data_IF_861548945152
#
_entry.id   IF_861548945152
#
_cell.length_a   1.000
_cell.length_b   1.000
_cell.length_c   1.000
_cell.angle_alpha   90.00
_cell.angle_beta   90.00
_cell.angle_gamma   90.00
#
_symmetry.space_group_name_H-M   'P 1'
#
loop_
_entity.id
_entity.type
_entity.pdbx_description
1 polymer ?
#
# COMPACT_ATOMS: atom_id res chain seq x y z
N UNK A 1 11.83 -20.49 -1.13
CA UNK A 1 11.09 -19.46 -1.64
C UNK A 1 10.33 -19.00 -3.20
N UNK A 2 8.74 -19.40 -3.08
CA UNK A 2 8.56 -18.67 -4.38
C UNK A 2 8.92 -16.94 -4.51
N UNK A 3 9.24 -16.53 -5.43
CA UNK A 3 10.12 -15.14 -5.48
C UNK A 3 8.18 -14.50 -5.72
N UNK A 4 8.27 -13.44 -4.87
CA UNK A 4 7.27 -12.44 -4.92
C UNK A 4 7.20 -11.52 -5.85
N UNK A 5 8.26 -11.08 -6.30
CA UNK A 5 8.43 -10.03 -7.32
C UNK A 5 9.35 -10.35 -8.85
N UNK A 6 8.73 -9.99 -10.03
CA UNK A 6 10.04 -10.25 -11.20
C UNK A 6 11.29 -10.47 -11.19
N UNK A 7 11.81 -9.35 -10.51
CA UNK A 7 13.09 -8.62 -10.58
C UNK A 7 13.85 -9.80 -9.60
N UNK A 8 13.18 -10.48 -8.29
CA UNK A 8 13.77 -11.30 -7.89
C UNK A 8 13.90 -12.74 -7.91
N UNK A 9 12.74 -12.83 -8.93
CA UNK A 9 12.56 -14.36 -9.69
C UNK A 9 13.49 -14.64 -10.64
N UNK A 10 13.61 -13.65 -11.03
CA UNK A 10 14.76 -13.46 -12.11
C UNK A 10 16.24 -14.12 -11.52
N UNK A 11 16.65 -13.40 -10.20
CA UNK A 11 17.58 -13.87 -9.80
C UNK A 11 17.64 -14.68 -8.73
N UNK A 12 16.83 -15.36 -8.72
CA UNK A 12 16.56 -16.72 -7.53
C UNK A 12 16.83 -17.41 -8.57
N UNK A 13 16.34 -17.51 -10.54
CA UNK A 13 16.45 -18.63 -11.15
C UNK A 13 17.98 -18.36 -11.80
N UNK A 14 19.20 -17.20 -11.53
CA UNK A 14 20.20 -17.14 -12.16
C UNK A 14 19.85 -16.70 -13.31
N UNK A 15 19.09 -16.03 -13.88
CA UNK A 15 18.98 -15.47 -15.38
C UNK A 15 19.46 -13.95 -15.21
N UNK A 16 18.90 -13.58 -13.77
CA UNK A 16 19.61 -11.90 -13.88
C UNK A 16 20.86 -11.83 -12.27
N UNK A 17 22.02 -11.50 -12.09
CA UNK A 17 22.24 -10.78 -11.19
C UNK A 17 21.68 -10.02 -10.26
N UNK A 18 22.17 -9.96 -8.71
CA UNK A 18 21.72 -8.97 -8.09
C UNK A 18 22.24 -7.24 -8.25
N UNK A 19 23.21 -7.30 -8.83
CA UNK A 19 23.86 -6.13 -9.09
C UNK A 19 23.37 -5.68 -10.65
N UNK A 20 22.63 -6.41 -11.55
CA UNK A 20 21.99 -6.08 -12.44
C UNK A 20 20.73 -5.74 -12.67
N UNK A 21 20.38 -6.37 -11.59
CA UNK A 21 18.70 -6.28 -11.34
C UNK A 21 19.06 -4.69 -10.40
N UNK A 22 20.18 -4.36 -9.88
CA UNK A 22 20.20 -3.22 -8.65
C UNK A 22 20.09 -2.16 -10.37
N UNK A 23 20.80 -2.34 -11.24
CA UNK A 23 21.31 -1.29 -12.47
C UNK A 23 20.14 -1.38 -12.92
N UNK A 24 19.04 -1.72 -13.47
CA UNK A 24 17.39 -2.01 -13.94
C UNK A 24 16.51 -0.91 -12.94
N UNK A 25 17.03 -1.47 -11.74
CA UNK A 25 15.75 -0.68 -10.60
C UNK A 25 16.43 1.28 -11.06
N UNK A 26 17.98 1.74 -10.85
CA UNK A 26 18.56 2.32 -11.47
C UNK A 26 17.68 3.01 -12.03
N UNK A 27 17.95 2.40 -13.41
CA UNK A 27 17.04 2.76 -14.88
C UNK A 27 15.66 3.48 -14.55
N UNK A 28 14.77 2.16 -13.78
CA UNK A 28 13.49 2.09 -13.69
C UNK A 28 13.46 3.66 -13.06
N UNK A 29 13.69 4.08 -11.75
CA UNK A 29 13.76 5.33 -10.76
C UNK A 29 13.83 6.12 -12.08
N UNK A 30 14.99 6.46 -12.59
CA UNK A 30 15.20 8.04 -13.19
C UNK A 30 14.09 7.94 -14.34
N UNK A 31 13.28 7.05 -15.53
CA UNK A 31 12.37 7.34 -16.08
C UNK A 31 10.88 7.64 -15.21
N UNK A 32 10.44 6.61 -14.37
CA UNK A 32 9.26 6.81 -13.12
C UNK A 32 9.18 7.86 -12.28
N UNK A 33 9.59 9.38 -12.52
CA UNK A 33 9.88 10.43 -11.77
C UNK A 33 8.08 10.43 -11.00
N UNK A 34 8.07 10.87 -9.82
CA UNK A 34 6.68 11.38 -9.30
C UNK A 34 6.59 12.34 -10.21
N UNK A 35 5.31 13.10 -10.32
CA UNK A 35 4.22 14.26 -10.33
C UNK A 35 5.49 15.40 -10.06
N UNK A 36 5.41 15.85 -8.73
CA UNK A 36 6.33 16.85 -8.57
C UNK A 36 7.51 16.61 -8.98
N UNK A 37 8.50 15.96 -8.98
CA UNK A 37 9.96 15.43 -9.80
C UNK A 37 9.56 15.74 -11.76
N UNK A 38 8.48 15.32 -12.07
CA UNK A 38 8.49 15.73 -13.63
C UNK A 38 8.39 16.88 -13.86
N UNK A 39 7.35 17.46 -12.81
CA UNK A 39 6.61 18.94 -12.76
C UNK A 39 8.45 19.93 -12.05
N UNK A 40 8.52 20.05 -11.47
CA UNK A 40 10.13 20.35 -11.61
C UNK A 40 10.72 20.57 -12.56
N UNK A 41 11.28 19.04 -13.47
CA UNK A 41 12.02 18.88 -14.22
C UNK A 41 11.28 19.62 -15.70
N UNK A 42 9.84 20.40 -15.65
CA UNK A 42 9.55 20.74 -17.04
C UNK A 42 9.58 22.24 -16.45
N UNK A 43 10.11 22.96 -14.99
CA UNK A 43 9.81 23.91 -14.91
C UNK A 43 8.68 24.32 -14.10
N UNK A 44 7.73 23.93 -13.87
CA UNK A 44 6.48 24.27 -13.20
C UNK A 44 5.98 24.15 -11.77
N UNK A 45 7.13 23.66 -11.00
CA UNK A 45 6.90 23.60 -9.71
C UNK A 45 8.53 23.70 -9.52
N UNK A 46 8.84 25.14 -8.42
CA UNK A 46 10.48 24.79 -7.52
C UNK A 46 10.11 24.10 -6.30
N UNK A 47 11.62 23.34 -5.92
CA UNK A 47 11.52 22.12 -5.13
C UNK A 47 10.83 23.01 -3.54
N UNK A 48 10.85 23.92 -3.17
CA UNK A 48 9.80 25.01 -2.40
C UNK A 48 8.24 24.70 -2.58
N UNK A 49 8.02 24.48 -3.48
CA UNK A 49 6.37 24.39 -3.77
C UNK A 49 6.17 23.03 -3.83
N UNK A 50 7.28 21.92 -4.32
CA UNK A 50 6.86 20.52 -3.91
C UNK A 50 6.83 20.38 -2.64
N UNK A 51 7.76 20.74 -1.56
CA UNK A 51 8.10 20.65 -0.51
C UNK A 51 6.83 21.44 0.49
N UNK A 52 6.17 22.51 0.03
CA UNK A 52 5.04 23.11 0.42
C UNK A 52 3.90 22.18 0.08
N UNK A 53 3.59 21.44 -1.28
CA UNK A 53 2.46 20.77 -1.47
C UNK A 53 2.62 19.26 -0.51
N UNK A 54 3.98 18.50 -0.45
CA UNK A 54 3.88 17.90 0.30
C UNK A 54 3.90 17.41 1.75
N UNK A 55 4.18 19.23 2.29
CA UNK A 55 3.24 19.29 3.83
C UNK A 55 2.25 19.11 3.85
N UNK A 56 1.51 19.94 3.32
CA UNK A 56 -0.12 19.55 2.91
C UNK A 56 -1.03 18.45 2.92
N UNK A 57 -0.11 17.28 1.48
CA UNK A 57 -0.26 16.58 1.74
C UNK A 57 -0.46 15.73 3.62
N UNK A 58 0.53 15.59 3.74
CA UNK A 58 0.88 14.63 5.26
C UNK A 58 -0.61 15.12 6.08
N UNK A 59 -1.49 16.20 6.04
CA UNK A 59 -2.29 16.20 6.99
C UNK A 59 -3.71 16.24 6.34
N UNK A 60 -3.73 16.70 5.20
CA UNK A 60 -4.96 16.43 4.30
C UNK A 60 -6.16 14.89 3.35
N UNK A 61 -4.91 14.58 3.54
CA UNK A 61 -4.96 13.39 2.40
C UNK A 61 -5.90 13.41 1.25
N UNK A 62 -5.42 14.45 0.72
CA UNK A 62 -5.85 14.98 -0.81
C UNK A 62 -4.31 14.57 -1.67
N UNK A 63 -4.45 14.15 -3.09
CA UNK A 63 -3.65 14.15 -4.14
C UNK A 63 -2.65 15.26 -3.98
N UNK A 64 -1.74 14.58 -4.87
CA UNK A 64 -0.23 15.53 -4.96
C UNK A 64 -1.02 16.80 -6.05
N UNK A 65 -1.38 16.76 -7.15
CA UNK A 65 -2.06 17.21 -8.45
C UNK A 65 -3.61 17.94 -7.97
N UNK A 66 -4.25 17.30 -6.91
CA UNK A 66 -5.66 17.78 -6.02
C UNK A 66 -5.09 19.41 -4.98
N UNK A 67 -3.65 19.40 -4.55
CA UNK A 67 -3.02 20.07 -3.57
C UNK A 67 -2.80 21.04 -4.89
N UNK A 68 -1.81 20.69 -5.16
CA UNK A 68 -0.89 21.73 -6.10
C UNK A 68 -1.98 22.54 -7.18
N UNK A 69 -3.23 22.37 -7.78
CA UNK A 69 -4.88 23.01 -7.73
C UNK A 69 -5.02 23.73 -7.06
N UNK A 70 -5.45 23.33 -6.01
CA UNK A 70 -5.62 24.20 -4.38
C UNK A 70 -5.17 25.31 -3.94
N UNK A 71 -3.59 25.02 -4.21
CA UNK A 71 -2.86 26.07 -3.63
C UNK A 71 -2.32 27.09 -5.02
N UNK A 72 -3.14 26.85 -6.41
CA UNK A 72 -2.65 27.71 -6.74
C UNK A 72 -1.29 27.79 -7.41
N UNK A 73 -0.45 26.72 -7.81
CA UNK A 73 0.40 25.89 -8.27
C UNK A 73 0.19 25.27 -9.59
N UNK A 74 -0.11 25.04 -9.61
CA UNK A 74 -0.72 24.08 -10.94
C UNK A 74 -2.20 24.59 -11.55
N UNK A 75 -2.30 24.33 -12.81
CA UNK A 75 -3.65 24.24 -13.16
C UNK A 75 -4.52 22.65 -13.41
N UNK A 76 -5.88 22.55 -13.65
CA UNK A 76 -5.74 21.43 -13.22
C UNK A 76 -5.66 20.82 -14.63
N UNK A 77 -5.73 21.48 -16.06
CA UNK A 77 -4.93 20.87 -17.32
C UNK A 77 -3.56 20.40 -16.92
N UNK A 78 -2.95 21.00 -16.14
CA UNK A 78 -1.57 20.53 -16.63
C UNK A 78 -1.35 19.44 -14.96
N UNK A 79 -1.84 19.48 -14.34
CA UNK A 79 -1.71 18.44 -13.37
C UNK A 79 -2.32 16.81 -14.40
N UNK A 80 -3.24 17.05 -15.04
CA UNK A 80 -3.82 16.03 -16.07
C UNK A 80 -2.76 15.99 -17.29
N UNK A 81 -1.76 16.49 -17.99
CA UNK A 81 -0.63 16.72 -18.43
C UNK A 81 0.30 15.66 -18.12
N UNK A 82 0.69 16.28 -16.87
CA UNK A 82 1.79 15.23 -15.84
C UNK A 82 1.35 14.29 -15.69
N UNK A 83 0.13 14.05 -15.15
CA UNK A 83 -0.79 12.32 -15.33
C UNK A 83 -0.46 11.45 -16.36
N UNK A 84 -0.71 12.31 -17.38
CA UNK A 84 -1.03 11.34 -18.81
C UNK A 84 0.63 10.92 -18.99
N UNK A 85 1.53 11.77 -18.92
CA UNK A 85 2.91 11.41 -19.01
C UNK A 85 3.33 10.66 -18.23
N UNK A 86 3.00 10.51 -16.92
CA UNK A 86 3.41 9.49 -15.94
C UNK A 86 2.92 7.87 -16.28
N UNK A 87 1.99 8.50 -16.95
CA UNK A 87 1.21 6.99 -17.29
C UNK A 87 1.78 6.30 -18.63
N UNK A 88 2.25 7.16 -19.47
CA UNK A 88 3.04 6.88 -20.68
C UNK A 88 4.52 6.52 -20.57
N UNK A 89 5.55 7.19 -19.92
CA UNK A 89 6.76 6.69 -20.01
C UNK A 89 6.76 5.79 -18.75
N UNK A 90 5.68 5.17 -18.30
CA UNK A 90 6.24 4.27 -17.06
C UNK A 90 6.73 3.41 -17.36
N UNK A 91 8.23 2.88 -17.18
CA UNK A 91 9.58 1.86 -17.14
C UNK A 91 9.15 0.73 -16.80
N UNK A 92 8.97 -0.32 -16.94
CA UNK A 92 8.62 -1.87 -15.78
C UNK A 92 9.90 -2.19 -15.83
N UNK A 93 9.76 -3.05 -14.96
CA UNK A 93 11.76 -3.85 -14.29
C UNK A 93 12.43 -4.66 -15.67
N UNK A 94 11.16 -5.36 -16.02
CA UNK A 94 11.42 -5.98 -16.83
C UNK A 94 12.18 -5.24 -18.24
N UNK A 95 11.32 -4.27 -18.76
CA UNK A 95 12.02 -3.38 -19.82
C UNK A 95 13.58 -2.35 -19.26
N UNK A 96 13.37 -2.35 -18.60
CA UNK A 96 14.27 -1.81 -17.91
C UNK A 96 15.36 -2.84 -17.97
N UNK A 97 15.53 -4.15 -18.08
CA UNK A 97 16.24 -5.25 -18.13
C UNK A 97 16.89 -5.38 -19.32
N UNK A 98 15.89 -4.76 -19.87
CA UNK A 98 15.91 -5.05 -22.08
C UNK A 98 16.67 -4.24 -21.97
N UNK A 99 16.73 -2.70 -21.73
CA UNK A 99 17.14 -1.50 -22.10
C UNK A 99 18.59 -1.39 -21.47
N UNK A 100 19.10 -2.20 -20.60
CA UNK A 100 20.62 -2.05 -20.56
C UNK A 100 21.29 -3.45 -20.84
N UNK A 101 20.22 -4.12 -21.86
CA UNK A 101 20.63 -5.30 -22.80
C UNK A 101 21.50 -6.63 -21.55
N UNK A 102 20.33 -6.53 -20.46
CA UNK A 102 20.79 -7.66 -19.49
C UNK A 102 19.22 -8.79 -20.14
N UNK A 103 18.35 -8.83 -20.76
CA UNK A 103 17.29 -9.64 -21.62
C UNK A 103 17.30 -9.46 -22.36
N UNK A 104 17.07 -9.90 -23.10
CA UNK A 104 16.20 -9.80 -24.82
C UNK A 104 14.60 -9.69 -24.53
N UNK A 105 13.93 -9.18 -25.43
CA UNK A 105 12.43 -8.94 -25.58
C UNK A 105 11.69 -11.02 -25.54
N UNK A 106 12.47 -11.51 -26.04
CA UNK A 106 11.72 -12.92 -26.17
C UNK A 106 11.94 -13.70 -24.73
N UNK A 107 13.10 -13.23 -24.42
CA UNK A 107 13.52 -13.80 -22.78
C UNK A 107 12.51 -13.57 -22.00
N UNK A 108 12.73 -12.38 -21.99
CA UNK A 108 11.06 -11.40 -20.64
C UNK A 108 9.86 -12.30 -21.19
N UNK A 109 9.26 -12.39 -22.27
CA UNK A 109 8.06 -12.45 -22.35
C UNK A 109 7.95 -13.98 -22.10
N UNK A 110 9.34 -15.21 -22.20
CA UNK A 110 9.02 -16.30 -21.67
C UNK A 110 9.17 -16.54 -20.29
N UNK A 111 9.68 -15.56 -19.66
CA UNK A 111 9.83 -15.41 -18.25
C UNK A 111 8.82 -15.12 -17.25
N UNK A 112 7.95 -14.15 -17.96
CA UNK A 112 6.78 -13.48 -17.42
C UNK A 112 5.92 -14.50 -17.93
N UNK A 113 6.08 -15.13 -18.92
CA UNK A 113 4.49 -16.30 -19.27
C UNK A 113 4.86 -17.48 -17.54
N UNK A 114 6.18 -17.86 -17.82
CA UNK A 114 6.46 -18.73 -16.75
C UNK A 114 6.10 -18.03 -15.29
N UNK A 115 6.80 -16.91 -14.84
CA UNK A 115 6.72 -16.25 -13.90
C UNK A 115 4.90 -16.29 -13.46
N UNK A 116 3.57 -16.04 -14.20
CA UNK A 116 2.56 -15.80 -14.59
C UNK A 116 1.53 -16.95 -14.25
N UNK A 117 2.29 -18.19 -15.11
CA UNK A 117 1.45 -19.08 -15.16
C UNK A 117 1.39 -20.35 -13.77
N UNK A 118 2.22 -19.80 -12.81
CA UNK A 118 2.41 -20.73 -11.71
C UNK A 118 1.78 -19.89 -10.22
N UNK A 119 0.81 -18.67 -11.07
CA UNK A 119 0.77 -17.77 -9.57
C UNK A 119 -0.84 -17.13 -9.54
N UNK A 120 -1.63 -17.30 -11.09
CA UNK A 120 -2.97 -17.17 -11.64
C UNK A 120 -3.75 -18.04 -10.80
N UNK A 121 -3.70 -19.31 -10.97
CA UNK A 121 -4.63 -20.11 -10.43
C UNK A 121 -4.50 -19.85 -8.82
N UNK A 122 -3.86 -20.13 -7.65
CA UNK A 122 -3.61 -20.16 -6.42
C UNK A 122 -3.51 -19.20 -5.95
N UNK A 123 -2.94 -17.57 -6.33
CA UNK A 123 -3.38 -16.35 -6.08
C UNK A 123 -4.70 -15.94 -6.07
N UNK A 124 -5.57 -16.01 -6.97
CA UNK A 124 -7.06 -15.81 -7.36
C UNK A 124 -7.57 -16.58 -6.15
N UNK A 125 -7.71 -18.18 -6.28
CA UNK A 125 -8.39 -18.53 -5.30
C UNK A 125 -7.55 -17.98 -3.96
N UNK A 126 -6.97 -17.75 -3.11
CA UNK A 126 -6.44 -17.59 -1.98
C UNK A 126 -6.79 -15.89 -1.23
N UNK A 127 -7.12 -15.25 -2.64
CA UNK A 127 -7.59 -14.02 -2.85
C UNK A 127 -8.93 -13.43 -2.74
N UNK A 128 -9.69 -14.58 -2.97
CA UNK A 128 -11.35 -14.37 -3.24
C UNK A 128 -11.83 -15.14 -1.78
N UNK A 129 -12.61 -14.00 -1.17
CA UNK A 129 -13.46 -14.19 0.14
C UNK A 129 -14.39 -15.19 -0.07
N UNK A 130 -14.86 -16.12 0.88
CA UNK A 130 -15.75 -17.01 0.80
C UNK A 130 -17.23 -16.40 0.28
N UNK A 131 -17.74 -17.39 -0.85
CA UNK A 131 -19.32 -16.21 -1.62
C UNK A 131 -20.46 -16.08 -0.06
N UNK A 132 -20.46 -17.22 0.98
CA UNK A 132 -21.63 -16.77 1.78
C UNK A 132 -21.16 -16.39 2.99
N UNK A 133 -19.76 -15.73 2.89
CA UNK A 133 -19.27 -14.74 3.92
C UNK A 133 -20.43 -13.10 4.14
N UNK A 134 -20.59 -13.13 4.84
CA UNK A 134 -21.59 -11.80 5.08
C UNK A 134 -20.85 -10.49 5.01
N UNK A 135 -21.15 -9.66 4.22
CA UNK A 135 -20.42 -8.28 4.03
C UNK A 135 -19.42 -8.53 2.83
N UNK A 136 -19.31 -9.71 2.56
CA UNK A 136 -18.01 -9.95 1.34
C UNK A 136 -17.48 -8.35 0.63
N UNK A 137 -18.83 -8.22 0.29
CA UNK A 137 -18.28 -6.72 -0.82
C UNK A 137 -17.78 -5.90 -0.05
N UNK A 138 -17.69 -5.69 1.58
CA UNK A 138 -17.36 -5.04 1.69
C UNK A 138 -15.61 -5.29 2.22
N UNK A 139 -15.40 -6.67 2.90
CA UNK A 139 -14.32 -6.96 3.08
C UNK A 139 -13.30 -7.11 2.07
N UNK A 140 -13.89 -7.47 0.89
CA UNK A 140 -13.17 -7.45 -0.51
C UNK A 140 -12.73 -6.00 -0.75
N UNK A 141 -13.12 -4.95 -0.55
CA UNK A 141 -13.40 -3.56 -0.71
C UNK A 141 -11.86 -3.63 0.19
N UNK A 142 -11.90 -3.20 1.65
CA UNK A 142 -10.92 -3.47 2.65
C UNK A 142 -9.19 -4.21 2.08
N UNK A 143 -9.73 -5.35 1.37
CA UNK A 143 -8.51 -6.03 1.20
C UNK A 143 -7.82 -5.58 0.03
N UNK A 144 -8.67 -4.48 -1.09
CA UNK A 144 -8.16 -4.30 -2.19
C UNK A 144 -7.63 -2.72 -1.50
N UNK A 145 -7.91 -2.02 -0.55
CA UNK A 145 -7.61 -0.43 -0.04
C UNK A 145 -5.88 -0.68 0.41
N UNK A 146 -6.16 -1.81 1.44
CA UNK A 146 -4.86 -2.07 1.68
C UNK A 146 -3.53 -1.83 1.26
N UNK A 147 -3.51 -2.20 -0.09
CA UNK A 147 -2.84 -2.67 -1.08
C UNK A 147 -2.38 -1.22 -1.97
N UNK A 148 -3.35 -0.13 -2.15
CA UNK A 148 -3.61 1.13 -2.56
C UNK A 148 -3.12 2.10 -1.54
N UNK A 149 -3.53 1.82 -0.25
CA UNK A 149 -3.25 3.17 0.46
C UNK A 149 -1.87 2.83 1.05
N UNK A 150 -1.82 1.94 1.69
CA UNK A 150 -0.43 1.32 2.36
C UNK A 150 1.14 1.72 1.56
N UNK A 151 0.65 1.37 0.18
CA UNK A 151 2.02 1.78 -0.76
C UNK A 151 2.13 3.54 -1.18
N UNK A 152 0.80 4.33 -0.76
CA UNK A 152 0.53 5.59 -1.08
C UNK A 152 1.24 6.31 -0.17
N UNK A 153 0.70 5.81 1.18
CA UNK A 153 1.17 6.55 2.16
C UNK A 153 2.67 6.30 3.24
N UNK A 154 3.04 5.23 2.91
CA UNK A 154 4.10 4.70 3.42
C UNK A 154 5.47 4.19 2.43
N UNK A 155 5.12 4.58 1.36
CA UNK A 155 6.00 3.61 0.19
C UNK A 155 6.31 2.54 0.37
N UNK A 156 5.90 1.73 1.07
CA UNK A 156 5.69 0.03 1.43
C UNK A 156 5.09 -0.48 0.61
N UNK A 157 5.41 -1.72 -0.42
CA UNK A 157 5.06 -1.88 -1.20
C UNK A 157 4.07 -3.30 -0.31
N UNK A 158 3.04 -3.69 -0.56
CA UNK A 158 2.19 -4.89 -0.33
C UNK A 158 2.15 -5.86 -0.74
N UNK A 159 1.92 -7.15 -0.30
CA UNK A 159 1.12 -8.44 -0.95
C UNK A 159 0.18 -9.24 -0.43
N UNK A 160 -0.95 -9.31 -0.83
CA UNK A 160 -1.77 -10.09 -0.27
C UNK A 160 -1.32 -11.15 -0.41
N UNK A 161 -1.69 -12.31 1.21
CA UNK A 161 -1.24 -13.41 1.18
C UNK A 161 -2.44 -14.41 0.89
N UNK A 162 -2.93 -14.61 2.58
CA UNK A 162 -4.21 -14.99 2.57
C UNK A 162 -5.15 -14.50 3.57
N UNK A 163 -6.00 -14.95 3.62
CA UNK A 163 -7.27 -14.72 4.51
C UNK A 163 -7.62 -16.44 5.77
N UNK A 164 -7.71 -15.57 6.90
CA UNK A 164 -8.27 -17.20 8.02
C UNK A 164 -9.98 -16.42 8.38
N UNK A 165 -10.71 -17.54 8.59
CA UNK A 165 -11.74 -17.12 9.55
C UNK A 165 -12.04 -17.82 10.45
N UNK A 166 -12.21 -17.19 11.73
CA UNK A 166 -12.16 -18.27 12.87
C UNK A 166 -11.39 -17.65 14.11
N UNK A 167 -11.21 -18.01 14.98
CA UNK A 167 -10.44 -17.38 16.07
C UNK A 167 -8.70 -17.60 15.42
N UNK A 168 -7.97 -16.36 15.79
CA UNK A 168 -6.50 -16.80 15.30
C UNK A 168 -6.00 -16.00 16.53
N UNK A 169 -4.90 -15.69 17.13
CA UNK A 169 -4.04 -15.08 17.83
C UNK A 169 -3.93 -13.67 16.77
N UNK A 170 -3.70 -12.72 17.30
CA UNK A 170 -2.93 -11.76 16.73
C UNK A 170 -1.54 -11.50 17.41
N UNK A 171 -0.86 -12.23 16.40
CA UNK A 171 0.79 -12.40 16.81
C UNK A 171 1.62 -11.41 16.18
N UNK A 172 1.00 -10.15 16.27
CA UNK A 172 0.99 -8.97 15.80
C UNK A 172 1.84 -8.31 16.96
N UNK A 173 2.73 -7.23 16.61
CA UNK A 173 4.00 -6.52 17.78
C UNK A 173 3.17 -4.97 18.33
N UNK A 174 2.68 -4.64 16.70
CA UNK A 174 1.71 -2.99 17.26
C UNK A 174 0.25 -3.13 16.89
N UNK A 175 -0.41 -2.54 16.89
CA UNK A 175 -1.82 -2.38 16.86
C UNK A 175 -2.34 -1.32 16.85
N UNK A 176 -3.50 -0.75 16.01
CA UNK A 176 -4.58 0.26 16.56
C UNK A 176 -5.98 -0.58 15.76
N UNK A 177 -7.03 -0.05 16.52
CA UNK A 177 -8.28 -0.51 16.12
C UNK A 177 -9.12 0.86 16.45
N UNK A 178 -10.47 0.61 15.46
CA UNK A 178 -11.42 1.56 15.12
C UNK A 178 -12.45 0.75 14.84
N UNK A 179 -13.18 1.25 15.53
CA UNK A 179 -14.91 0.78 15.84
C UNK A 179 -15.62 1.44 15.14
N UNK A 180 -16.54 0.79 14.21
CA UNK A 180 -17.23 1.43 13.03
C UNK A 180 -19.12 1.09 13.96
N UNK A 181 -19.93 2.00 13.91
CA UNK A 181 -21.47 1.97 14.05
C UNK A 181 -22.24 2.46 13.55
N UNK A 182 -23.39 1.51 13.37
CA UNK A 182 -24.89 2.06 12.34
C UNK A 182 -25.32 1.17 11.73
N UNK A 183 -25.27 1.11 10.06
CA UNK A 183 -25.30 -0.08 9.37
C UNK A 183 -24.94 -1.22 9.48
N UNK A 184 -23.53 -0.95 9.87
CA UNK A 184 -22.54 -2.11 10.12
C UNK A 184 -21.86 -2.26 11.00
N UNK A 185 -21.79 -2.92 12.26
CA UNK A 185 -21.35 -2.17 13.46
C UNK A 185 -20.18 -3.96 13.57
N UNK A 186 -18.77 -3.23 13.53
CA UNK A 186 -17.38 -3.88 13.45
C UNK A 186 -16.54 -3.15 14.29
N UNK A 187 -15.43 -4.24 14.65
CA UNK A 187 -14.14 -3.28 14.61
C UNK A 187 -12.83 -3.47 13.78
N UNK A 188 -12.79 -2.83 13.28
CA UNK A 188 -11.23 -3.32 12.61
C UNK A 188 -10.00 -3.26 13.40
N UNK A 189 -8.84 -4.07 13.06
CA UNK A 189 -7.93 -3.69 13.98
C UNK A 189 -7.02 -3.77 12.51
N UNK A 190 -5.41 -3.20 12.45
CA UNK A 190 -4.56 -3.22 11.98
C UNK A 190 -3.58 -3.57 12.66
N UNK A 191 -3.02 -4.61 12.88
CA UNK A 191 -1.89 -5.26 13.35
C UNK A 191 -0.46 -5.32 12.22
N UNK A 192 0.78 -4.82 13.07
CA UNK A 192 1.93 -5.02 12.36
C UNK A 192 2.90 -5.65 13.22
N UNK A 193 4.53 -5.69 12.03
CA UNK A 193 5.36 -5.91 13.26
C UNK A 193 5.74 -4.56 13.04
N UNK A 194 6.72 -4.81 14.66
CA UNK A 194 7.58 -3.20 14.87
C UNK A 194 8.53 -2.78 13.75
N UNK A 195 9.38 -3.72 12.74
CA UNK A 195 10.19 -3.33 11.59
C UNK A 195 9.31 -2.96 10.40
N UNK A 196 7.82 -2.92 10.46
CA UNK A 196 6.86 -2.57 9.31
C UNK A 196 6.32 -1.38 9.97
N UNK A 197 6.19 -0.83 11.33
CA UNK A 197 5.36 0.33 11.70
C UNK A 197 6.59 1.11 11.49
N UNK A 198 8.02 1.22 12.12
CA UNK A 198 9.25 1.72 12.07
C UNK A 198 9.64 2.30 10.38
N UNK A 199 9.66 1.08 9.97
CA UNK A 199 10.03 1.72 8.21
C UNK A 199 8.51 2.17 7.80
N UNK A 200 7.33 2.22 8.30
CA UNK A 200 6.10 2.91 7.43
C UNK A 200 6.17 4.71 8.29
N UNK A 201 6.89 4.74 9.19
CA UNK A 201 6.93 5.98 9.82
C UNK A 201 7.84 6.67 9.50
N UNK A 202 8.83 5.98 9.14
CA UNK A 202 10.34 6.97 8.46
C UNK A 202 10.11 7.31 6.73
N UNK A 203 9.44 6.20 6.19
CA UNK A 203 9.01 6.68 5.00
C UNK A 203 7.73 7.73 5.18
N UNK A 204 7.21 8.13 6.02
CA UNK A 204 6.06 8.83 6.26
C UNK A 204 6.50 10.27 6.66
N UNK A 205 6.99 10.32 7.47
CA UNK A 205 8.00 11.40 8.02
C UNK A 205 8.86 11.99 7.17
N UNK A 206 9.53 11.38 6.24
CA UNK A 206 10.91 11.34 5.30
C UNK A 206 12.26 11.51 6.67
N UNK A 207 12.20 11.03 7.55
CA UNK A 207 12.89 11.19 8.54
C UNK A 207 13.88 9.43 9.02
N UNK A 208 14.91 8.95 8.03
CA UNK A 208 15.09 7.73 8.35
C UNK A 208 16.21 7.82 9.39
N UNK A 209 16.24 8.06 10.34
CA UNK A 209 17.17 7.94 11.65
C UNK A 209 15.81 8.36 12.80
N UNK A 210 14.71 8.29 12.63
CA UNK A 210 13.14 7.53 13.81
C UNK A 210 13.78 6.21 13.92
N UNK A 211 13.93 6.11 15.38
CA UNK A 211 13.80 5.32 16.52
C UNK A 211 12.81 4.58 16.56
N UNK A 212 12.85 3.26 16.73
CA UNK A 212 11.39 2.24 17.26
C UNK A 212 10.75 3.07 18.54
N UNK A 213 11.47 3.41 19.72
CA UNK A 213 10.91 3.92 20.35
C UNK A 213 10.39 5.17 20.82
N UNK A 214 10.18 6.00 19.55
CA UNK A 214 9.35 7.11 19.09
C UNK A 214 8.18 6.39 19.05
N UNK A 215 7.72 7.78 19.89
CA UNK A 215 5.90 8.30 19.91
C UNK A 215 5.70 7.85 18.55
N UNK A 216 5.89 8.75 17.80
CA UNK A 216 5.79 9.16 16.27
C UNK A 216 5.44 7.91 15.32
N UNK A 217 6.07 6.71 15.86
CA UNK A 217 6.09 4.90 14.87
C UNK A 217 4.49 4.96 15.29
N UNK A 218 3.81 4.88 16.65
CA UNK A 218 2.27 4.91 16.73
C UNK A 218 1.47 5.37 16.39
N UNK A 219 1.92 7.17 16.35
CA UNK A 219 0.94 8.06 15.72
C UNK A 219 0.69 7.81 14.51
N UNK A 220 1.87 7.32 13.48
CA UNK A 220 1.72 6.84 12.15
C UNK A 220 1.10 5.61 11.72
N UNK A 221 1.27 4.70 12.57
CA UNK A 221 0.34 3.36 12.62
C UNK A 221 -0.92 4.07 12.91
N UNK A 222 -1.78 5.00 13.95
CA UNK A 222 -2.81 5.47 14.25
C UNK A 222 -3.57 5.87 13.07
N UNK A 223 -2.86 7.08 12.26
CA UNK A 223 -2.91 7.15 11.28
C UNK A 223 -3.20 7.08 10.08
N UNK A 224 -1.99 5.92 10.11
CA UNK A 224 -2.03 4.71 8.35
C UNK A 224 -4.02 4.00 9.04
N UNK A 225 -3.92 3.81 10.35
CA UNK A 225 -5.70 2.89 10.32
C UNK A 225 -6.86 3.78 10.41
N UNK A 226 -6.28 5.21 10.59
CA UNK A 226 -7.86 5.69 10.32
C UNK A 226 -7.89 6.59 8.72
N UNK A 227 -6.50 6.52 7.90
CA UNK A 227 -6.67 6.90 6.88
C UNK A 227 -7.78 5.64 5.73
N UNK A 228 -6.75 4.23 6.42
CA UNK A 228 -7.59 3.21 5.92
C UNK A 228 -9.11 2.84 6.08
N UNK A 229 -9.31 3.11 7.42
CA UNK A 229 -11.05 3.11 7.57
C UNK A 229 -11.52 4.53 6.94
N UNK A 230 -11.60 5.83 6.91
CA UNK A 230 -12.11 6.41 6.01
C UNK A 230 -12.44 5.97 4.92
N UNK A 231 -11.50 5.47 4.38
CA UNK A 231 -11.24 5.19 2.78
C UNK A 231 -12.44 4.20 2.89
N UNK A 232 -12.59 3.12 3.84
CA UNK A 232 -13.71 2.23 3.57
C UNK A 232 -15.18 2.67 3.91
N UNK A 233 -15.09 3.86 4.82
CA UNK A 233 -16.18 4.41 5.64
C UNK A 233 -16.61 5.14 4.09
N UNK A 234 -16.05 5.67 3.21
CA UNK A 234 -16.40 6.40 1.97
C UNK A 234 -17.32 5.29 1.55
N UNK A 235 -16.87 4.25 1.15
CA UNK A 235 -17.07 3.37 0.54
C UNK A 235 -18.22 2.25 0.74
N UNK A 236 -18.85 2.50 1.55
CA UNK A 236 -19.51 2.06 2.43
C UNK A 236 -20.87 2.76 2.12
N UNK A 237 -20.74 4.07 2.37
CA UNK A 237 -21.71 5.48 1.90
C UNK A 237 -21.99 5.14 0.85
N UNK A 238 -21.01 4.82 -0.03
CA UNK A 238 -21.34 4.75 -1.30
C UNK A 238 -22.16 3.49 -2.25
N UNK A 239 -22.28 2.70 -1.34
CA UNK A 239 -23.31 1.48 -1.16
C UNK A 239 -24.17 1.70 -0.38
N UNK A 240 -24.79 2.89 0.14
CA UNK A 240 -25.80 3.58 0.91
C UNK A 240 -25.93 2.94 2.81
N UNK A 241 -24.50 2.57 2.75
CA UNK A 241 -24.03 2.36 4.29
C UNK A 241 -23.61 3.45 4.88
N UNK A 242 -24.59 3.63 5.82
CA UNK A 242 -23.70 4.92 6.93
C UNK A 242 -23.23 4.24 7.90
N UNK A 243 -22.28 4.85 8.12
CA UNK A 243 -21.54 4.01 9.35
C UNK A 243 -20.85 5.26 10.16
N UNK A 244 -20.76 5.57 11.51
CA UNK A 244 -19.78 5.80 12.19
C UNK A 244 -18.31 5.54 12.37
N UNK A 245 -17.46 6.33 12.82
CA UNK A 245 -16.14 5.39 13.06
C UNK A 245 -15.97 5.83 14.88
N UNK A 246 -15.04 5.49 15.14
CA UNK A 246 -14.31 5.64 16.70
C UNK A 246 -12.88 6.62 16.58
N UNK A 247 -12.23 7.05 17.12
CA UNK A 247 -10.98 7.29 17.07
C UNK A 247 -10.12 6.24 17.41
N UNK A 248 -8.61 6.58 16.95
CA UNK A 248 -7.95 4.75 16.72
C UNK A 248 -7.79 4.94 18.02
N UNK A 249 -7.60 3.53 18.99
CA UNK A 249 -7.05 2.94 20.02
C UNK A 249 -5.95 2.63 19.55
N UNK A 250 -5.18 2.43 20.38
CA UNK A 250 -3.42 1.72 20.56
C UNK A 250 -3.19 0.75 21.04
N UNK A 251 -2.63 -0.43 21.07
CA UNK A 251 -2.49 -1.16 22.25
C UNK A 251 -1.27 -2.49 21.14
N UNK A 252 -0.86 -3.23 22.25
CA UNK A 252 -0.04 -4.37 22.24
C UNK A 252 -0.90 -5.67 22.45
N UNK A 253 -1.62 -5.38 23.06
CA UNK A 253 -3.05 -6.67 23.45
C UNK A 253 -4.74 -5.70 23.36
N UNK A 254 -5.08 -6.24 22.17
CA UNK A 254 -6.73 -5.61 22.17
C UNK A 254 -7.35 -6.87 22.87
N UNK A 255 -8.29 -6.28 23.87
CA UNK A 255 -9.30 -7.23 24.69
C UNK A 255 -10.12 -7.90 24.02
N UNK A 256 -10.16 -9.25 23.57
CA UNK A 256 -11.37 -9.82 22.56
C UNK A 256 -12.65 -9.40 22.71
N UNK A 257 -12.96 -9.03 21.61
CA UNK A 257 -14.43 -8.74 21.26
C UNK A 257 -15.39 -9.84 21.48
N UNK A 258 -15.61 -9.78 22.52
CA UNK A 258 -17.04 -10.80 22.91
C UNK A 258 -17.99 -10.89 22.03
N UNK A 259 -18.65 -11.70 21.84
CA UNK A 259 -19.85 -12.07 20.76
C UNK A 259 -20.04 -11.69 19.26
N UNK A 260 -18.83 -11.14 18.50
CA UNK A 260 -18.25 -10.94 17.18
C UNK A 260 -18.49 -12.22 16.42
N UNK A 261 -19.81 -12.67 15.38
CA UNK A 261 -20.08 -13.45 14.61
C UNK A 261 -18.91 -14.26 13.70
N UNK A 262 -18.40 -12.61 13.14
CA UNK A 262 -17.25 -13.29 12.01
C UNK A 262 -15.90 -12.66 12.60
N UNK A 263 -14.91 -13.58 12.70
CA UNK A 263 -13.81 -12.86 12.92
C UNK A 263 -12.90 -13.25 11.19
N UNK A 264 -12.33 -12.49 10.82
CA UNK A 264 -11.81 -12.47 9.54
C UNK A 264 -10.39 -11.54 9.70
N UNK A 265 -9.42 -12.18 9.67
CA UNK A 265 -8.35 -11.76 9.67
C UNK A 265 -7.73 -11.91 7.95
N UNK A 266 -7.03 -10.46 7.37
CA UNK A 266 -6.48 -10.56 6.03
C UNK A 266 -4.92 -10.49 6.57
N UNK A 267 -4.04 -10.80 5.44
CA UNK A 267 -2.58 -11.53 6.06
C UNK A 267 -2.01 -10.55 4.83
N UNK A 268 -0.99 -10.14 4.92
CA UNK A 268 -0.15 -8.99 3.83
C UNK A 268 1.13 -9.28 4.20
N UNK A 269 2.13 -9.36 3.24
CA UNK A 269 4.05 -9.36 3.09
C UNK A 269 4.33 -7.98 2.76
N UNK A 270 5.26 -7.70 3.41
CA UNK A 270 5.96 -6.63 2.92
C UNK A 270 7.56 -6.63 3.06
N UNK A 271 8.15 -5.79 2.29
CA UNK A 271 9.72 -6.04 2.63
C UNK A 271 10.13 -5.84 3.78
N UNK A 272 9.81 -5.20 4.60
CA UNK A 272 9.61 -4.59 6.04
C UNK A 272 9.05 -5.36 7.31
N UNK A 273 9.02 -6.90 7.34
CA UNK A 273 8.06 -7.47 7.96
C UNK A 273 6.51 -7.93 7.18
N UNK A 274 5.23 -7.97 8.35
CA UNK A 274 4.45 -8.38 8.11
C UNK A 274 2.65 -6.88 8.71
N UNK A 275 1.91 -7.30 7.94
CA UNK A 275 0.62 -6.43 8.18
C UNK A 275 -0.56 -7.45 8.10
N UNK A 276 -1.27 -7.46 9.22
CA UNK A 276 -2.38 -7.83 9.09
C UNK A 276 -4.26 -7.26 9.21
N UNK A 277 -5.03 -6.97 8.78
CA UNK A 277 -6.46 -6.50 9.16
C UNK A 277 -7.38 -7.75 9.96
N UNK A 278 -7.85 -7.42 11.35
CA UNK A 278 -8.90 -8.29 11.84
C UNK A 278 -9.83 -7.25 11.87
N UNK A 279 -11.06 -8.20 11.21
CA UNK A 279 -12.33 -7.46 11.32
C UNK A 279 -13.26 -8.48 12.55
N UNK A 280 -13.87 -7.50 13.30
CA UNK A 280 -14.61 -8.42 14.15
C UNK A 280 -16.21 -7.84 14.02
N UNK A 281 -17.06 -8.48 13.54
CA UNK A 281 -18.17 -8.25 13.18
C UNK A 281 -19.19 -9.42 13.77
#
# INVERSE_FOLDING_TARGET
MKPDFFGQYLVDRGIVTPEELQKAIQLQRSFNLSVGEYAMKQGLLQLTDVNRILTYQKSSGKRFGELAVDLGLLTESQVEELLEHQRREHLFIGQALVSIDVLSKESLENELEQFTAGKRLEERQRQQLPADLPNRTIWMALFDLVERYVIRVTRIYTRKERWVLGPQEDLLELGACISFTGALSFVLRLGTTRTFALNAARNFLEDPALSETNPLVQDNLAELTNVLCGALATRMSAMGLETEMSVPSFGLHFPPVQGAAIRLHLHFSTPYGRLSLTVLS
#
